data_IF_762026344553
#
_entry.id   IF_762026344553
#
_cell.length_a   1.000
_cell.length_b   1.000
_cell.length_c   1.000
_cell.angle_alpha   90.00
_cell.angle_beta   90.00
_cell.angle_gamma   90.00
#
_symmetry.space_group_name_H-M   'P 1'
#
loop_
_entity.id
_entity.type
_entity.pdbx_description
1 polymer ?
#
# COMPACT_ATOMS: atom_id res chain seq x y z
N UNK A 1 44.82 59.72 -40.94
CA UNK A 1 44.95 61.19 -40.36
C UNK A 1 45.50 61.36 -38.73
N UNK A 2 46.53 61.06 -38.34
CA UNK A 2 47.03 62.02 -37.47
C UNK A 2 46.19 62.60 -36.43
N UNK A 3 46.49 62.47 -35.12
CA UNK A 3 48.10 62.91 -34.76
C UNK A 3 47.41 62.68 -33.13
N UNK A 4 48.65 62.18 -32.42
CA UNK A 4 49.05 62.70 -30.94
C UNK A 4 48.32 63.35 -29.62
N UNK A 5 48.74 62.86 -28.69
CA UNK A 5 49.45 63.26 -27.33
C UNK A 5 49.90 63.05 -26.56
N UNK A 6 50.25 63.34 -25.60
CA UNK A 6 51.49 62.73 -24.51
C UNK A 6 50.98 62.82 -22.82
N UNK A 7 51.19 61.65 -22.01
CA UNK A 7 51.14 61.79 -20.40
C UNK A 7 50.91 62.54 -19.19
N UNK A 8 50.64 62.08 -18.46
CA UNK A 8 50.04 62.68 -17.00
C UNK A 8 50.71 61.59 -15.71
N UNK A 9 51.75 61.70 -14.96
CA UNK A 9 52.09 60.85 -13.91
C UNK A 9 51.20 60.60 -12.52
N UNK A 10 50.66 59.72 -12.08
CA UNK A 10 50.07 59.42 -10.76
C UNK A 10 50.55 57.86 -9.91
N UNK A 11 51.64 58.39 -8.90
CA UNK A 11 51.46 57.25 -8.69
C UNK A 11 51.13 56.88 -7.13
N UNK A 12 50.34 55.56 -7.35
CA UNK A 12 48.98 54.96 -6.23
C UNK A 12 50.22 53.95 -5.23
N UNK A 13 50.34 53.61 -4.43
CA UNK A 13 50.97 52.51 -3.46
C UNK A 13 51.09 51.65 -3.66
N UNK A 14 51.55 50.54 -3.24
CA UNK A 14 51.52 49.10 -3.42
C UNK A 14 49.76 48.69 -2.23
N UNK A 15 49.32 48.22 -2.95
CA UNK A 15 47.97 47.71 -2.31
C UNK A 15 48.81 45.93 -1.49
N UNK A 16 48.00 45.81 -0.60
CA UNK A 16 48.53 44.86 0.22
C UNK A 16 48.14 42.96 -0.71
N UNK A 17 48.80 42.77 -0.15
CA UNK A 17 48.75 41.06 -0.83
C UNK A 17 48.41 40.62 0.47
N UNK A 18 46.70 40.53 0.13
CA UNK A 18 45.92 39.32 0.39
C UNK A 18 46.54 37.78 0.44
N UNK A 19 47.02 37.34 1.38
CA UNK A 19 47.41 36.15 1.39
C UNK A 19 45.49 35.73 1.88
N UNK A 20 45.10 34.29 0.09
CA UNK A 20 43.71 33.76 0.46
C UNK A 20 44.50 32.80 0.99
N UNK A 21 43.76 32.31 2.38
CA UNK A 21 44.37 30.99 2.82
C UNK A 21 42.93 29.97 2.35
N UNK A 22 43.51 29.40 1.34
CA UNK A 22 42.08 27.87 0.77
C UNK A 22 41.54 27.08 1.88
N UNK A 23 40.08 27.82 2.23
CA UNK A 23 39.51 27.03 3.03
C UNK A 23 39.13 25.32 2.02
N UNK A 24 39.37 25.01 3.64
CA UNK A 24 38.96 23.78 2.75
C UNK A 24 38.04 23.17 2.87
N UNK A 25 37.75 22.27 1.58
CA UNK A 25 36.56 22.01 0.75
C UNK A 25 35.36 21.87 1.78
N UNK A 26 34.32 22.19 2.35
CA UNK A 26 32.89 21.44 2.68
C UNK A 26 32.77 20.90 2.17
N UNK A 27 32.90 19.53 2.71
CA UNK A 27 31.92 18.26 2.14
C UNK A 27 30.53 18.56 2.35
N UNK A 28 29.34 18.94 1.48
CA UNK A 28 27.98 19.13 1.59
C UNK A 28 27.69 17.72 2.30
N UNK A 29 26.75 18.19 3.72
CA UNK A 29 26.52 17.07 4.25
C UNK A 29 25.21 17.18 3.35
N UNK A 30 25.36 15.67 3.25
CA UNK A 30 23.78 15.09 2.50
C UNK A 30 22.92 14.64 3.78
N UNK A 31 22.01 15.68 3.91
CA UNK A 31 21.15 15.68 4.21
C UNK A 31 20.05 14.71 3.56
N UNK A 32 20.31 13.30 3.94
CA UNK A 32 19.43 12.05 3.67
C UNK A 32 17.60 12.65 4.18
N UNK A 33 16.69 12.74 3.13
CA UNK A 33 15.45 13.02 2.82
C UNK A 33 15.46 11.95 3.84
N UNK A 34 14.90 11.91 5.39
CA UNK A 34 14.26 11.32 6.42
C UNK A 34 13.04 11.12 5.89
N UNK A 35 12.80 9.88 5.07
CA UNK A 35 11.52 8.87 5.50
C UNK A 35 10.88 9.02 6.88
N UNK A 36 9.75 9.55 7.02
CA UNK A 36 9.36 9.45 8.19
C UNK A 36 9.86 7.62 8.74
N UNK A 37 10.12 8.14 9.76
CA UNK A 37 10.56 7.03 10.62
C UNK A 37 9.91 6.26 11.06
N UNK A 38 8.64 5.58 10.29
CA UNK A 38 7.79 5.14 10.86
C UNK A 38 8.10 3.98 12.20
N UNK A 39 7.41 3.19 13.13
CA UNK A 39 7.71 2.00 13.69
C UNK A 39 7.31 0.79 12.66
N UNK A 40 6.81 0.79 11.44
CA UNK A 40 6.47 -0.39 10.80
C UNK A 40 5.24 -1.12 11.49
N UNK A 41 4.93 -2.33 10.64
CA UNK A 41 3.77 -2.66 11.33
C UNK A 41 4.55 -3.61 12.82
N UNK A 42 3.49 -3.89 13.63
CA UNK A 42 3.63 -4.21 15.07
C UNK A 42 5.05 -3.46 15.17
N UNK A 43 5.38 -2.76 15.13
CA UNK A 43 6.24 -1.82 15.67
C UNK A 43 7.65 -2.40 15.06
N UNK A 44 7.67 -2.81 14.06
CA UNK A 44 9.09 -3.39 13.23
C UNK A 44 9.13 -2.65 12.64
N UNK A 45 10.72 -2.30 12.33
CA UNK A 45 11.46 -0.78 11.62
C UNK A 45 12.86 -2.19 10.79
N UNK A 46 12.62 -1.31 9.52
CA UNK A 46 13.54 -1.41 8.45
C UNK A 46 14.45 -1.59 8.84
N UNK A 47 15.73 -2.67 8.64
CA UNK A 47 17.09 -2.42 9.69
C UNK A 47 16.87 -2.72 10.94
N UNK A 48 15.97 -2.64 11.73
CA UNK A 48 16.29 -2.88 13.27
C UNK A 48 16.37 -4.83 13.26
N UNK A 49 17.94 -4.65 14.22
CA UNK A 49 17.75 -6.35 13.86
C UNK A 49 17.71 -6.54 15.26
N UNK A 50 16.72 -5.82 16.26
CA UNK A 50 16.50 -6.45 17.33
C UNK A 50 15.26 -5.67 17.77
N UNK A 51 14.00 -6.67 18.67
CA UNK A 51 13.81 -6.00 19.99
C UNK A 51 13.54 -7.10 20.70
N UNK A 52 14.24 -7.67 21.40
CA UNK A 52 14.14 -8.52 22.62
C UNK A 52 13.31 -7.96 23.88
N UNK A 53 12.34 -8.57 24.06
CA UNK A 53 11.23 -8.30 25.16
C UNK A 53 11.50 -7.99 26.40
N UNK A 54 11.27 -6.79 26.39
CA UNK A 54 10.71 -6.62 28.15
C UNK A 54 11.19 -5.20 28.50
N UNK A 55 9.69 -4.48 28.46
CA UNK A 55 9.89 -3.31 29.73
C UNK A 55 8.75 -3.15 30.08
N UNK A 56 8.34 -3.62 31.66
CA UNK A 56 7.58 -3.13 32.66
C UNK A 56 8.37 -2.06 33.18
N UNK A 57 7.40 -0.79 33.13
CA UNK A 57 7.86 0.10 34.31
C UNK A 57 6.50 1.11 33.90
N UNK A 58 5.99 0.89 35.39
CA UNK A 58 5.23 2.06 36.56
C UNK A 58 4.55 3.02 35.94
N UNK A 59 2.90 2.91 36.04
CA UNK A 59 2.18 4.13 36.71
C UNK A 59 2.86 5.19 37.10
N UNK A 60 2.92 6.49 36.82
CA UNK A 60 2.89 7.42 37.64
C UNK A 60 1.99 8.45 38.01
N UNK A 61 1.15 8.04 39.29
CA UNK A 61 0.47 8.92 39.71
C UNK A 61 0.61 10.33 39.33
N UNK A 62 -0.16 11.28 38.84
CA UNK A 62 -0.69 12.58 39.19
C UNK A 62 -1.82 13.19 39.38
N UNK A 63 -2.31 13.30 40.67
CA UNK A 63 -3.30 13.79 41.27
C UNK A 63 -3.14 15.25 40.98
N UNK A 64 -4.58 15.57 40.57
CA UNK A 64 -5.09 16.98 41.06
C UNK A 64 -5.22 18.44 40.49
N UNK A 65 -5.75 18.65 40.21
CA UNK A 65 -6.60 20.41 40.84
C UNK A 65 -7.75 20.61 40.18
N UNK A 66 -8.95 19.97 40.57
CA UNK A 66 -10.44 20.97 40.59
C UNK A 66 -10.49 21.94 40.57
N UNK A 67 -11.12 22.67 39.88
CA UNK A 67 -11.37 24.44 40.34
C UNK A 67 -12.85 23.92 39.89
N UNK A 68 -13.77 23.60 40.99
CA UNK A 68 -15.73 24.09 40.93
C UNK A 68 -15.71 25.43 40.75
N UNK A 69 -16.54 25.88 39.82
CA UNK A 69 -17.22 27.09 39.77
C UNK A 69 -18.87 26.37 39.78
N UNK A 70 -20.00 26.47 40.74
CA UNK A 70 -21.37 26.77 40.55
C UNK A 70 -21.97 27.80 39.78
N UNK A 71 -23.10 27.57 38.82
CA UNK A 71 -23.98 27.70 38.41
C UNK A 71 -25.03 29.17 38.27
N UNK A 72 -25.23 29.67 36.83
CA UNK A 72 -26.94 29.68 36.96
C UNK A 72 -27.48 30.53 35.67
N UNK A 73 -28.40 29.84 35.11
CA UNK A 73 -28.86 30.31 33.40
C UNK A 73 -29.33 31.15 33.07
N UNK A 74 -29.67 31.89 31.66
CA UNK A 74 -30.98 31.93 31.36
C UNK A 74 -31.58 31.47 30.18
N UNK A 75 -33.05 31.31 29.74
CA UNK A 75 -33.67 31.66 28.90
C UNK A 75 -33.93 30.78 27.48
N UNK A 76 -34.69 30.12 27.34
CA UNK A 76 -35.57 29.51 26.47
C UNK A 76 -35.87 30.64 25.30
N UNK A 77 -35.38 30.72 24.35
CA UNK A 77 -35.92 30.79 22.86
C UNK A 77 -36.59 30.14 22.15
N UNK A 78 -37.85 29.16 22.14
CA UNK A 78 -38.07 29.20 20.58
C UNK A 78 -38.01 29.09 19.28
N UNK A 79 -37.26 28.62 18.14
CA UNK A 79 -37.29 29.15 17.01
C UNK A 79 -37.70 27.55 16.47
N UNK A 80 -39.13 27.73 15.77
CA UNK A 80 -39.72 26.61 15.03
C UNK A 80 -39.18 27.23 13.53
N UNK A 81 -37.91 25.66 13.24
CA UNK A 81 -37.64 25.17 12.11
C UNK A 81 -38.04 23.83 11.61
N UNK A 82 -39.42 23.96 11.15
CA UNK A 82 -40.10 23.01 10.36
C UNK A 82 -39.31 22.07 9.72
N UNK A 83 -38.00 21.36 10.27
CA UNK A 83 -37.36 19.93 9.11
C UNK A 83 -38.65 19.18 8.46
N UNK A 84 -38.35 18.95 7.27
CA UNK A 84 -38.89 18.02 6.67
C UNK A 84 -38.11 16.95 7.35
N UNK A 85 -39.30 15.90 7.69
CA UNK A 85 -38.61 14.44 8.23
C UNK A 85 -38.07 13.49 6.76
N UNK A 86 -36.65 13.80 6.49
CA UNK A 86 -36.30 12.67 5.49
C UNK A 86 -36.47 11.05 6.26
N UNK A 87 -37.29 10.47 5.68
CA UNK A 87 -37.34 9.34 5.82
C UNK A 87 -35.99 8.69 5.93
N UNK A 88 -35.86 7.96 6.68
CA UNK A 88 -34.49 7.19 6.68
C UNK A 88 -34.20 6.28 5.15
N UNK A 89 -33.16 6.47 4.18
CA UNK A 89 -33.31 5.68 3.70
C UNK A 89 -33.01 3.93 3.70
N UNK A 90 -33.94 3.05 3.11
CA UNK A 90 -33.62 2.29 3.84
C UNK A 90 -32.22 1.24 4.00
N UNK A 91 -31.83 0.62 5.15
CA UNK A 91 -30.06 0.15 4.83
C UNK A 91 -29.95 -0.55 3.51
N UNK A 92 -28.70 -0.17 2.93
CA UNK A 92 -28.65 -0.88 1.63
C UNK A 92 -28.48 -2.31 2.04
N UNK A 93 -29.49 -3.74 0.67
CA UNK A 93 -28.84 -4.82 1.46
C UNK A 93 -27.61 -5.29 1.71
N UNK A 94 -27.36 -6.28 2.38
CA UNK A 94 -26.12 -7.04 3.03
C UNK A 94 -25.57 -7.42 1.42
N UNK A 95 -24.06 -6.92 1.35
CA UNK A 95 -23.24 -7.63 0.13
C UNK A 95 -23.48 -8.87 0.08
N UNK A 96 -23.82 -10.23 -0.75
CA UNK A 96 -24.13 -11.11 -0.81
C UNK A 96 -22.45 -11.57 -1.94
N UNK A 97 -22.58 -13.03 -1.79
CA UNK A 97 -21.07 -13.15 -2.64
C UNK A 97 -21.85 -14.00 -3.64
N UNK A 98 -21.43 -13.51 -5.00
CA UNK A 98 -22.07 -13.74 -6.51
C UNK A 98 -20.59 -14.54 -7.43
N UNK A 99 -20.81 -15.72 -7.70
CA UNK A 99 -20.34 -16.57 -8.50
C UNK A 99 -19.34 -15.17 -9.66
N UNK A 100 -18.04 -15.06 -9.57
CA UNK A 100 -17.40 -15.08 -11.45
C UNK A 100 -17.53 -15.55 -12.15
N UNK A 101 -18.06 -14.90 -13.35
CA UNK A 101 -18.94 -15.09 -14.55
C UNK A 101 -17.66 -15.10 -15.71
N UNK A 102 -16.82 -13.92 -15.57
CA UNK A 102 -15.64 -14.10 -16.84
C UNK A 102 -14.33 -14.13 -16.28
N UNK A 103 -13.80 -15.13 -17.12
CA UNK A 103 -12.61 -15.54 -17.21
C UNK A 103 -11.93 -15.19 -18.34
N UNK A 104 -11.02 -14.13 -18.73
CA UNK A 104 -10.41 -14.59 -19.89
C UNK A 104 -9.65 -15.19 -20.13
N UNK A 105 -9.72 -15.85 -21.75
CA UNK A 105 -9.29 -16.89 -22.26
C UNK A 105 -7.63 -17.07 -21.79
N UNK A 106 -6.91 -16.41 -21.51
CA UNK A 106 -5.63 -17.13 -20.99
C UNK A 106 -5.19 -16.91 -19.66
N UNK A 107 -6.35 -16.82 -19.05
CA UNK A 107 -6.41 -17.43 -17.54
C UNK A 107 -6.81 -18.46 -17.23
N UNK A 108 -7.66 -18.97 -18.21
CA UNK A 108 -7.79 -20.60 -18.72
C UNK A 108 -6.50 -21.24 -18.60
N UNK A 109 -6.24 -21.23 -19.24
CA UNK A 109 -4.80 -21.77 -19.87
C UNK A 109 -4.19 -21.85 -18.28
N UNK A 110 -3.80 -20.51 -17.86
CA UNK A 110 -3.16 -20.71 -16.21
C UNK A 110 -3.42 -21.22 -15.25
N UNK A 111 -5.08 -21.11 -15.35
CA UNK A 111 -5.55 -22.25 -14.05
C UNK A 111 -4.95 -23.83 -14.50
N UNK A 112 -5.27 -24.88 -15.64
CA UNK A 112 -4.71 -25.53 -16.22
C UNK A 112 -3.27 -25.80 -15.27
N UNK A 113 -2.42 -24.91 -15.94
CA UNK A 113 -1.24 -24.98 -15.99
C UNK A 113 -0.63 -25.43 -13.97
N UNK A 114 -1.32 -24.27 -13.31
CA UNK A 114 -1.94 -24.25 -12.01
C UNK A 114 -2.13 -25.44 -10.89
N UNK A 115 -2.72 -26.16 -11.79
CA UNK A 115 -3.66 -26.96 -11.43
C UNK A 115 -2.86 -28.20 -11.38
N UNK A 116 -2.25 -28.64 -12.37
CA UNK A 116 -1.19 -29.25 -12.64
C UNK A 116 -0.20 -29.35 -11.68
N UNK A 117 0.11 -28.13 -11.25
CA UNK A 117 1.65 -27.74 -10.07
C UNK A 117 1.28 -28.04 -8.89
N UNK A 118 -0.16 -27.62 -8.23
CA UNK A 118 -0.59 -27.73 -7.35
C UNK A 118 -1.05 -29.22 -6.72
N UNK A 119 -1.42 -29.90 -7.84
CA UNK A 119 -1.70 -31.46 -7.53
C UNK A 119 -0.63 -32.18 -6.83
N UNK A 120 -0.82 -32.97 -5.61
CA UNK A 120 0.03 -33.57 -4.67
C UNK A 120 0.89 -32.61 -3.67
N UNK A 121 0.56 -31.12 -3.60
CA UNK A 121 1.09 -30.60 -2.54
C UNK A 121 0.28 -30.77 -1.63
N UNK A 122 0.99 -30.41 -0.11
CA UNK A 122 0.28 -30.55 1.09
C UNK A 122 -1.32 -30.03 0.84
N UNK A 123 -1.01 -28.54 0.45
CA UNK A 123 -2.13 -27.72 0.67
C UNK A 123 -2.99 -27.69 -0.41
N UNK A 124 -2.89 -28.62 -1.18
CA UNK A 124 -4.16 -28.35 -2.25
C UNK A 124 -5.39 -29.02 -2.48
N UNK A 125 -5.62 -29.16 -1.21
CA UNK A 125 -7.00 -29.17 -0.91
C UNK A 125 -7.60 -27.36 -0.68
N UNK A 126 -6.87 -26.50 -0.87
CA UNK A 126 -7.17 -25.00 -0.40
C UNK A 126 -7.24 -24.36 -1.97
N UNK A 127 -6.85 -25.00 -2.86
CA UNK A 127 -7.11 -24.24 -4.20
C UNK A 127 -8.55 -24.71 -4.89
N UNK A 128 -8.95 -23.80 -4.58
CA UNK A 128 -10.39 -23.53 -4.97
C UNK A 128 -10.43 -22.45 -6.29
N UNK A 129 -11.29 -23.16 -7.05
CA UNK A 129 -12.11 -22.80 -8.60
C UNK A 129 -13.04 -22.10 -8.77
N UNK A 130 -13.47 -22.52 -7.75
CA UNK A 130 -14.64 -21.43 -7.74
C UNK A 130 -15.16 -20.06 -7.56
N UNK A 131 -14.39 -19.23 -8.28
CA UNK A 131 -14.43 -17.57 -7.25
C UNK A 131 -15.43 -16.94 -7.39
N UNK A 132 -15.46 -16.22 -6.44
CA UNK A 132 -16.73 -15.64 -5.90
C UNK A 132 -16.13 -14.05 -5.60
N UNK A 133 -17.01 -12.48 -5.84
CA UNK A 133 -16.73 -11.46 -5.61
C UNK A 133 -18.01 -11.15 -4.62
N UNK A 134 -18.04 -10.04 -4.59
CA UNK A 134 -19.39 -9.18 -3.43
C UNK A 134 -20.21 -8.45 -4.30
N UNK A 135 -21.24 -8.81 -4.23
CA UNK A 135 -22.37 -7.68 -4.90
C UNK A 135 -22.38 -6.49 -5.22
N UNK A 136 -21.50 -5.83 -4.21
CA UNK A 136 -21.57 -4.34 -4.38
C UNK A 136 -20.40 -3.73 -5.20
N UNK A 137 -19.70 -4.90 -5.51
CA UNK A 137 -18.04 -4.66 -6.82
C UNK A 137 -18.72 -5.20 -7.55
N UNK A 138 -19.97 -5.53 -8.25
CA UNK A 138 -20.94 -5.77 -9.15
C UNK A 138 -21.63 -4.94 -9.87
N UNK A 139 -21.85 -4.09 -8.74
CA UNK A 139 -22.71 -2.61 -9.00
C UNK A 139 -21.54 -1.34 -9.85
N UNK A 140 -20.32 -1.47 -8.89
CA UNK A 140 -18.88 -0.35 -8.42
C UNK A 140 -17.86 -1.21 -10.65
N UNK A 141 -17.94 -2.34 -10.84
CA UNK A 141 -17.32 -2.37 -12.28
C UNK A 141 -18.34 -1.83 -13.54
N UNK A 142 -19.90 -1.64 -12.95
CA UNK A 142 -20.67 -1.07 -13.99
C UNK A 142 -19.92 0.40 -15.17
N UNK A 143 -19.84 0.65 -13.98
CA UNK A 143 -18.75 1.96 -14.41
C UNK A 143 -17.36 3.49 -13.98
N UNK A 144 -16.90 4.07 -14.29
CA UNK A 144 -15.87 4.21 -13.32
C UNK A 144 -16.62 5.72 -12.25
N UNK A 145 -15.53 5.52 -11.07
CA UNK A 145 -16.32 6.28 -10.27
C UNK A 145 -15.87 7.93 -10.06
N UNK A 146 -16.67 8.77 -9.80
CA UNK A 146 -16.61 9.93 -9.87
C UNK A 146 -15.14 10.45 -9.22
N UNK A 147 -14.66 11.51 -9.49
CA UNK A 147 -13.76 12.65 -8.93
C UNK A 147 -13.75 12.37 -7.48
N UNK A 148 -14.87 12.50 -6.96
CA UNK A 148 -15.07 12.49 -5.57
C UNK A 148 -14.42 11.85 -4.94
N UNK A 149 -13.89 10.39 -5.35
CA UNK A 149 -13.50 9.05 -4.48
C UNK A 149 -12.37 8.86 -5.00
N UNK A 150 -11.47 9.69 -5.65
CA UNK A 150 -9.93 9.98 -5.87
C UNK A 150 -9.48 10.47 -4.26
N UNK A 151 -9.20 9.71 -3.63
CA UNK A 151 -7.86 9.63 -2.59
C UNK A 151 -6.70 9.55 -3.31
N UNK A 152 -5.88 11.26 -2.92
CA UNK A 152 -4.73 11.31 -3.75
C UNK A 152 -3.39 10.95 -2.88
N UNK A 153 -2.33 10.06 -2.96
CA UNK A 153 -1.48 9.27 -2.11
C UNK A 153 -1.12 10.07 -0.91
N UNK A 154 -0.83 11.60 -0.83
CA UNK A 154 -0.59 11.99 0.14
C UNK A 154 -1.96 12.68 0.99
N UNK A 155 -3.10 12.29 0.40
CA UNK A 155 -4.19 12.12 1.73
C UNK A 155 -4.53 10.84 2.41
N UNK A 156 -3.65 9.75 1.98
CA UNK A 156 -4.02 8.13 2.51
C UNK A 156 -4.05 8.39 4.06
N UNK A 157 -3.39 9.38 4.64
CA UNK A 157 -3.87 9.58 6.18
C UNK A 157 -5.60 9.74 6.33
N UNK A 158 -6.38 10.03 5.07
CA UNK A 158 -7.61 9.94 5.22
C UNK A 158 -8.40 8.89 5.47
N UNK A 159 -7.65 7.01 5.89
CA UNK A 159 -8.05 6.19 6.13
C UNK A 159 -8.20 5.80 7.46
N UNK A 160 -7.13 6.46 8.05
CA UNK A 160 -7.57 6.67 9.45
C UNK A 160 -8.92 7.16 9.90
N UNK A 161 -9.84 7.77 9.18
CA UNK A 161 -10.99 8.50 9.66
C UNK A 161 -11.98 7.45 9.37
N UNK A 162 -12.99 7.66 10.92
CA UNK A 162 -14.34 6.42 11.13
C UNK A 162 -15.14 6.30 9.70
N UNK A 163 -15.20 4.95 9.93
CA UNK A 163 -16.74 4.64 8.97
C UNK A 163 -15.79 4.72 7.93
N UNK A 164 -16.38 4.60 7.01
CA UNK A 164 -16.11 4.48 5.51
C UNK A 164 -16.44 5.57 4.28
N UNK A 165 -15.18 5.55 3.54
CA UNK A 165 -15.47 7.02 2.75
C UNK A 165 -16.69 6.42 1.36
N UNK A 166 -17.20 7.36 0.77
CA UNK A 166 -18.40 7.49 -0.01
C UNK A 166 -18.44 6.53 -1.31
N UNK A 167 -16.52 6.20 -1.37
CA UNK A 167 -16.53 5.47 -2.54
C UNK A 167 -15.24 4.56 -1.84
N UNK A 168 -15.94 3.36 -1.27
CA UNK A 168 -14.72 2.25 -0.99
C UNK A 168 -14.88 1.19 -1.86
N UNK A 169 -15.42 1.45 -3.50
CA UNK A 169 -15.35 0.03 -4.05
C UNK A 169 -15.76 1.34 -5.50
N UNK A 170 -14.43 0.98 -6.42
CA UNK A 170 -14.15 1.80 -7.77
C UNK A 170 -12.96 1.59 -8.51
N UNK A 171 -13.04 2.16 -9.42
CA UNK A 171 -12.20 2.51 -10.33
C UNK A 171 -11.82 3.50 -11.42
N UNK A 172 -10.75 4.71 -11.74
CA UNK A 172 -10.77 4.97 -12.99
C UNK A 172 -9.34 5.80 -13.24
N UNK A 173 -9.44 6.50 -14.33
CA UNK A 173 -8.16 6.76 -15.29
C UNK A 173 -8.47 8.24 -14.29
N UNK A 174 -6.82 8.84 -14.23
CA UNK A 174 -6.78 9.55 -13.71
C UNK A 174 -6.51 11.11 -14.95
N UNK A 175 -6.43 11.99 -15.05
CA UNK A 175 -6.12 13.28 -15.89
C UNK A 175 -5.02 13.07 -16.18
N UNK A 176 -3.85 12.65 -15.73
CA UNK A 176 -3.01 12.76 -16.23
C UNK A 176 -2.11 11.35 -16.69
N UNK A 177 -3.25 10.58 -17.14
CA UNK A 177 -3.39 9.12 -17.86
C UNK A 177 -3.05 8.15 -16.84
N UNK A 178 -3.00 8.20 -15.17
CA UNK A 178 -2.49 6.80 -14.81
C UNK A 178 -4.15 6.62 -14.31
N UNK A 179 -4.09 5.42 -13.06
CA UNK A 179 -4.97 5.00 -13.11
C UNK A 179 -5.11 4.86 -10.78
N UNK A 180 -6.67 5.00 -10.86
CA UNK A 180 -6.43 4.82 -9.30
C UNK A 180 -8.08 3.65 -9.09
N UNK A 181 -7.86 2.86 -8.06
CA UNK A 181 -8.48 1.58 -7.67
C UNK A 181 -8.71 2.02 -5.54
N UNK A 182 -9.75 1.58 -5.39
CA UNK A 182 -10.72 1.52 -4.19
C UNK A 182 -11.16 0.27 -4.36
N UNK A 183 -10.93 -0.59 -3.56
CA UNK A 183 -11.38 -1.75 -2.98
C UNK A 183 -11.75 -1.85 -1.45
N UNK A 184 -13.08 -2.73 -1.58
CA UNK A 184 -13.11 -2.97 -0.01
C UNK A 184 -13.90 -4.53 0.10
N UNK A 185 -13.36 -5.04 0.97
CA UNK A 185 -13.12 -6.87 0.76
C UNK A 185 -13.03 -7.13 2.00
N UNK A 186 -14.45 -8.23 2.47
CA UNK A 186 -14.64 -8.81 3.73
C UNK A 186 -14.21 -10.11 3.99
N UNK A 187 -13.38 -10.15 5.03
CA UNK A 187 -13.06 -11.54 5.07
C UNK A 187 -12.87 -11.80 6.53
N UNK A 188 -14.53 -11.44 7.21
CA UNK A 188 -14.81 -12.26 8.25
C UNK A 188 -14.14 -12.34 9.26
N UNK A 189 -14.94 -12.66 10.54
CA UNK A 189 -14.95 -12.39 11.87
C UNK A 189 -13.45 -13.96 12.11
N UNK A 190 -13.40 -14.55 11.66
CA UNK A 190 -11.88 -15.66 11.36
C UNK A 190 -10.66 -15.42 11.19
N UNK A 191 -10.72 -14.60 10.75
CA UNK A 191 -9.57 -13.88 10.22
C UNK A 191 -9.15 -12.85 11.47
N UNK A 192 -7.54 -12.93 11.77
CA UNK A 192 -6.91 -12.12 12.06
C UNK A 192 -5.59 -11.64 11.62
N UNK A 193 -5.29 -10.58 12.03
CA UNK A 193 -3.77 -9.58 11.53
C UNK A 193 -2.79 -10.58 11.58
N UNK A 194 -2.76 -11.32 12.35
CA UNK A 194 -1.84 -12.46 12.69
C UNK A 194 -1.58 -12.83 10.88
N UNK A 195 -2.46 -13.60 10.87
CA UNK A 195 -2.99 -14.65 9.96
C UNK A 195 -2.86 -13.99 8.40
N UNK A 196 -2.92 -12.66 8.37
CA UNK A 196 -2.57 -11.92 7.18
C UNK A 196 -0.84 -11.32 7.27
N UNK A 197 -0.36 -11.39 8.21
CA UNK A 197 0.97 -11.34 8.52
C UNK A 197 1.90 -12.33 7.81
N UNK A 198 1.34 -13.62 8.20
CA UNK A 198 2.32 -14.51 8.12
C UNK A 198 1.79 -15.10 6.58
N UNK A 199 0.58 -14.74 5.61
CA UNK A 199 0.29 -15.10 4.58
C UNK A 199 1.51 -14.53 3.72
N UNK A 200 1.63 -13.32 3.70
CA UNK A 200 2.33 -12.18 2.98
C UNK A 200 4.05 -13.02 2.46
N UNK A 201 4.40 -13.67 3.65
CA UNK A 201 6.34 -13.99 3.72
C UNK A 201 5.38 -15.23 3.30
N UNK A 202 4.59 -15.91 3.65
CA UNK A 202 4.72 -17.64 3.32
C UNK A 202 4.00 -18.06 1.64
N UNK A 203 2.92 -17.27 1.25
CA UNK A 203 2.69 -17.34 -0.38
C UNK A 203 4.08 -17.04 -1.08
N UNK A 204 4.92 -16.67 -0.64
CA UNK A 204 6.48 -16.00 -1.75
C UNK A 204 7.23 -17.21 -1.88
N UNK A 205 7.58 -18.10 -0.73
CA UNK A 205 8.36 -18.84 -0.60
C UNK A 205 8.41 -19.75 -2.28
N UNK A 206 6.48 -20.01 -2.32
CA UNK A 206 6.92 -21.20 -3.97
C UNK A 206 5.21 -20.68 -4.34
N UNK A 207 5.48 -20.74 -5.65
CA UNK A 207 4.80 -19.83 -6.63
C UNK A 207 3.52 -20.70 -6.89
N UNK A 208 3.19 -22.15 -6.41
CA UNK A 208 2.19 -22.95 -6.40
C UNK A 208 1.41 -22.95 -5.11
N UNK A 209 1.51 -21.53 -4.12
CA UNK A 209 1.38 -20.89 -2.71
C UNK A 209 0.03 -19.83 -3.03
N UNK A 210 1.47 -19.08 -4.01
CA UNK A 210 1.00 -18.10 -4.95
C UNK A 210 -0.63 -18.46 -5.48
N UNK A 211 -0.69 -19.26 -6.07
CA UNK A 211 -1.69 -19.90 -6.93
C UNK A 211 -2.78 -19.94 -6.51
N UNK A 212 -2.78 -20.26 -5.21
CA UNK A 212 -3.79 -20.82 -4.27
C UNK A 212 -4.77 -19.44 -4.09
N UNK A 213 -3.91 -17.83 -3.83
CA UNK A 213 -5.06 -16.90 -3.93
C UNK A 213 -5.77 -16.42 -5.23
N UNK A 214 -5.02 -16.54 -6.40
CA UNK A 214 -5.85 -16.30 -7.64
C UNK A 214 -5.46 -17.45 -8.50
N UNK A 215 -6.17 -18.53 -8.52
CA UNK A 215 -5.90 -19.66 -9.42
C UNK A 215 -5.81 -19.70 -10.88
N UNK A 216 -6.34 -18.65 -11.04
CA UNK A 216 -6.68 -17.90 -12.81
C UNK A 216 -5.46 -17.43 -13.40
N UNK A 217 -5.35 -16.55 -12.39
CA UNK A 217 -3.91 -15.50 -12.57
C UNK A 217 -2.84 -15.49 -11.94
N UNK A 218 -2.48 -15.90 -10.82
CA UNK A 218 -1.13 -16.07 -10.19
C UNK A 218 -0.42 -17.22 -10.92
N UNK A 219 0.69 -16.57 -11.34
CA UNK A 219 1.92 -17.85 -12.10
C UNK A 219 2.96 -17.87 -11.82
N UNK A 220 3.31 -17.10 -11.24
CA UNK A 220 4.84 -16.98 -10.37
C UNK A 220 4.87 -15.84 -9.60
N UNK A 221 5.79 -16.37 -8.32
CA UNK A 221 6.13 -15.28 -7.36
C UNK A 221 7.80 -16.05 -6.97
N UNK A 222 8.89 -15.14 -6.78
CA UNK A 222 9.92 -15.12 -6.48
C UNK A 222 10.59 -14.24 -5.49
N UNK A 223 11.25 -14.55 -4.86
CA UNK A 223 12.03 -13.61 -3.87
C UNK A 223 13.64 -12.84 -4.80
N UNK A 224 12.91 -11.56 -4.66
CA UNK A 224 13.92 -10.75 -5.91
C UNK A 224 15.16 -11.22 -4.80
N UNK A 225 16.68 -10.94 -5.90
CA UNK A 225 18.22 -11.59 -5.33
C UNK A 225 18.54 -11.08 -4.36
N UNK A 226 18.74 -11.65 -3.40
CA UNK A 226 19.47 -10.85 -1.73
C UNK A 226 18.56 -10.61 -0.80
N UNK A 227 16.89 -10.41 -0.95
CA UNK A 227 15.41 -10.04 -0.56
C UNK A 227 15.75 -10.34 0.81
N UNK A 228 15.94 -11.57 0.83
CA UNK A 228 16.04 -12.37 2.29
C UNK A 228 16.53 -14.08 2.30
N UNK A 229 17.20 -13.87 3.07
CA UNK A 229 17.83 -15.58 3.84
C UNK A 229 16.75 -16.03 4.30
N UNK A 230 16.40 -17.66 3.46
CA UNK A 230 15.45 -18.30 3.27
C UNK A 230 15.44 -19.06 4.82
N UNK A 231 16.42 -19.56 5.35
CA UNK A 231 16.34 -19.94 7.03
C UNK A 231 15.67 -18.85 7.50
N UNK A 232 15.65 -17.52 7.56
CA UNK A 232 14.65 -16.47 8.32
C UNK A 232 13.68 -16.77 8.33
N UNK A 233 13.01 -16.51 6.67
CA UNK A 233 11.26 -16.97 6.21
C UNK A 233 11.22 -17.81 6.85
N UNK A 234 11.73 -19.07 7.02
CA UNK A 234 11.06 -20.42 7.39
C UNK A 234 11.21 -20.35 9.33
N UNK A 235 12.49 -19.84 9.77
CA UNK A 235 12.55 -19.37 11.16
C UNK A 235 11.22 -19.30 11.57
N UNK A 236 10.41 -20.08 12.66
CA UNK A 236 9.16 -19.67 13.45
C UNK A 236 9.35 -18.20 14.53
N UNK A 237 10.19 -18.49 15.07
CA UNK A 237 10.79 -17.66 16.22
C UNK A 237 10.59 -15.96 15.91
N UNK A 238 11.07 -15.75 13.99
CA UNK A 238 11.10 -14.16 13.75
C UNK A 238 9.71 -14.00 13.31
N UNK A 239 9.40 -12.46 13.84
CA UNK A 239 8.27 -12.11 13.42
C UNK A 239 7.68 -12.13 12.11
N UNK A 240 6.33 -12.32 12.08
CA UNK A 240 5.69 -12.51 10.11
C UNK A 240 6.21 -11.14 10.00
N UNK A 241 6.46 -9.88 10.47
CA UNK A 241 6.62 -8.48 9.47
C UNK A 241 7.63 -8.63 9.17
N UNK A 242 9.09 -8.97 10.03
CA UNK A 242 10.38 -9.24 9.70
C UNK A 242 10.68 -9.91 8.72
N UNK A 243 9.46 -10.41 8.31
CA UNK A 243 9.98 -11.38 6.78
C UNK A 243 9.91 -11.24 5.57
N UNK A 244 8.84 -10.32 5.91
CA UNK A 244 8.33 -9.53 4.20
C UNK A 244 8.70 -7.98 4.41
N UNK A 245 8.43 -6.77 5.56
CA UNK A 245 8.75 -5.82 4.99
C UNK A 245 10.34 -5.81 4.36
N UNK A 246 10.03 -4.93 3.60
CA UNK A 246 11.61 -4.40 2.88
C UNK A 246 12.32 -5.22 1.88
N UNK A 247 11.67 -6.44 1.77
CA UNK A 247 11.73 -7.71 0.83
C UNK A 247 10.94 -7.07 -0.65
N UNK A 248 11.63 -7.36 -1.80
CA UNK A 248 10.93 -7.62 -2.85
C UNK A 248 10.47 -8.95 -4.11
N UNK A 249 8.92 -8.35 -3.67
CA UNK A 249 8.43 -10.32 -4.67
C UNK A 249 8.51 -9.85 -6.00
N UNK A 250 8.80 -10.57 -6.67
CA UNK A 250 9.18 -10.41 -8.48
C UNK A 250 8.14 -11.68 -8.51
N UNK A 251 6.51 -10.93 -9.25
CA UNK A 251 5.33 -11.27 -9.62
C UNK A 251 5.23 -11.67 -10.79
N UNK A 252 4.66 -12.48 -11.38
CA UNK A 252 3.94 -12.29 -13.23
C UNK A 252 2.52 -13.20 -12.58
N UNK A 253 2.00 -12.45 -13.35
CA UNK A 253 0.62 -12.31 -13.07
C UNK A 253 -0.55 -12.29 -14.15
N UNK A 254 -1.92 -12.36 -14.41
CA UNK A 254 -2.62 -11.95 -15.22
C UNK A 254 -3.50 -10.86 -14.46
N UNK A 255 -3.61 -9.27 -15.18
CA UNK A 255 -4.34 -8.70 -14.83
C UNK A 255 -5.41 -8.30 -16.01
N UNK A 256 -6.78 -8.68 -15.81
CA UNK A 256 -7.43 -9.04 -17.08
C UNK A 256 -6.98 -10.40 -17.97
N UNK A 257 -6.95 -9.57 -19.50
CA UNK A 257 -6.54 -10.54 -20.51
C UNK A 257 -4.55 -10.60 -20.54
N UNK A 258 -3.90 -9.97 -19.97
CA UNK A 258 -2.29 -9.60 -19.82
C UNK A 258 -1.89 -10.00 -18.85
N UNK A 259 -0.69 -10.86 -19.38
CA UNK A 259 0.39 -11.17 -18.40
C UNK A 259 1.34 -10.06 -18.33
N UNK A 260 1.39 -9.72 -17.04
CA UNK A 260 2.40 -8.92 -16.23
C UNK A 260 3.26 -9.19 -15.27
N UNK A 261 4.46 -8.57 -15.12
CA UNK A 261 6.06 -9.30 -14.72
C UNK A 261 5.95 -7.39 -13.69
N UNK A 262 5.75 -7.60 -12.36
CA UNK A 262 6.27 -6.09 -11.33
C UNK A 262 6.89 -7.11 -10.26
N UNK A 263 7.85 -6.07 -9.79
CA UNK A 263 8.31 -6.13 -8.60
C UNK A 263 7.31 -5.17 -7.43
N UNK A 264 7.24 -5.84 -6.66
CA UNK A 264 6.36 -5.34 -5.48
C UNK A 264 7.59 -5.32 -3.86
N UNK A 265 8.09 -4.02 -3.78
CA UNK A 265 9.09 -3.90 -2.68
C UNK A 265 8.11 -3.80 -1.58
N UNK A 266 8.26 -4.30 -0.84
CA UNK A 266 7.12 -3.86 0.64
C UNK A 266 7.74 -2.66 1.18
N UNK A 267 7.12 -1.65 1.67
CA UNK A 267 7.46 -0.58 2.60
C UNK A 267 6.77 -0.28 3.35
N UNK A 268 7.36 0.70 4.58
CA UNK A 268 6.88 0.88 6.06
C UNK A 268 5.29 2.18 5.35
N UNK A 269 4.24 1.55 5.93
CA UNK A 269 2.77 2.31 5.73
C UNK A 269 2.94 4.05 6.14
N UNK A 270 4.24 4.43 7.60
CA UNK A 270 4.23 5.56 7.28
C UNK A 270 5.04 6.23 5.72
N UNK A 271 5.61 5.32 5.09
CA UNK A 271 5.78 5.88 3.86
C UNK A 271 4.42 6.92 3.44
N UNK A 272 3.12 7.02 3.59
CA UNK A 272 1.61 7.23 3.28
C UNK A 272 1.66 7.88 3.70
N UNK A 273 1.90 8.39 4.88
CA UNK A 273 1.32 8.84 6.14
C UNK A 273 0.31 8.42 7.00
N UNK A 274 0.72 6.74 7.14
CA UNK A 274 -0.19 5.84 8.16
C UNK A 274 0.49 5.33 9.04
N UNK A 275 1.47 6.11 9.53
CA UNK A 275 2.45 5.59 10.90
C UNK A 275 1.48 4.57 11.72
N UNK A 276 2.46 3.18 12.46
CA UNK A 276 1.07 1.66 12.76
C UNK A 276 1.00 2.22 13.97
N UNK A 277 1.12 2.70 14.82
CA UNK A 277 0.28 3.29 16.47
C UNK A 277 -0.91 3.79 15.68
N UNK A 278 -0.74 4.61 14.96
CA UNK A 278 -2.13 5.65 14.06
C UNK A 278 -2.58 4.31 14.13
N UNK A 279 -2.32 3.81 13.11
CA UNK A 279 -3.47 3.15 12.45
C UNK A 279 -4.02 1.70 13.52
N UNK A 280 -3.45 1.09 14.67
CA UNK A 280 -3.83 0.71 16.09
C UNK A 280 -4.85 1.48 16.81
N UNK A 281 -4.64 2.29 16.97
CA UNK A 281 -5.25 3.06 17.37
C UNK A 281 -6.72 3.83 16.68
N UNK A 282 -7.04 3.27 14.84
CA UNK A 282 -8.02 3.44 14.42
C UNK A 282 -8.37 2.38 14.05
N UNK A 283 -8.49 0.83 14.78
CA UNK A 283 -8.72 -0.65 14.61
C UNK A 283 -7.78 -1.09 13.47
N UNK A 284 -6.65 -0.58 12.77
CA UNK A 284 -6.11 -1.81 12.21
C UNK A 284 -5.60 -2.81 12.79
N UNK A 285 -5.58 -3.97 12.04
CA UNK A 285 -4.66 -5.25 12.88
C UNK A 285 -3.36 -5.64 11.87
N UNK A 286 -3.58 -5.15 10.39
CA UNK A 286 -2.62 -5.50 9.73
C UNK A 286 -2.56 -4.63 8.12
N UNK A 287 -0.92 -3.76 7.86
CA UNK A 287 -1.00 -3.30 7.07
C UNK A 287 0.18 -3.41 6.09
N UNK A 288 -0.02 -3.73 4.77
CA UNK A 288 0.93 -3.83 4.00
C UNK A 288 0.68 -3.47 2.72
N UNK A 289 2.05 -1.99 2.60
CA UNK A 289 2.64 -1.26 1.21
C UNK A 289 3.36 -1.77 0.69
N UNK A 290 3.14 -1.25 -0.68
CA UNK A 290 4.31 -1.56 -1.53
C UNK A 290 4.45 -0.66 -2.48
N UNK A 291 5.66 -0.23 -2.89
CA UNK A 291 5.93 0.41 -4.47
C UNK A 291 5.83 -0.68 -5.26
N UNK A 292 4.90 -0.20 -6.28
CA UNK A 292 4.98 -0.93 -7.64
C UNK A 292 6.11 -0.63 -8.58
N UNK A 293 7.17 -1.77 -9.22
CA UNK A 293 8.30 -1.47 -9.78
C UNK A 293 8.11 -2.29 -11.07
N UNK A 294 8.64 -1.79 -12.29
CA UNK A 294 8.69 -2.10 -13.45
C UNK A 294 9.09 -3.52 -13.20
N UNK A 295 8.33 -4.61 -14.78
CA UNK A 295 9.21 -6.41 -14.05
C UNK A 295 10.60 -6.24 -15.15
N UNK A 296 10.70 -5.22 -15.77
CA UNK A 296 11.98 -5.48 -16.54
C UNK A 296 12.92 -4.65 -15.93
N UNK A 297 12.98 -3.37 -15.36
CA UNK A 297 13.19 -2.38 -14.76
C UNK A 297 13.19 -2.37 -13.80
N UNK A 298 13.65 -2.84 -12.31
CA UNK A 298 13.40 -2.85 -10.95
C UNK A 298 13.91 -1.80 -10.36
N UNK A 299 14.08 -0.48 -11.29
CA UNK A 299 14.68 0.63 -10.17
C UNK A 299 13.50 1.76 -11.00
N UNK A 300 12.86 1.17 -11.79
CA UNK A 300 11.75 1.77 -12.50
C UNK A 300 10.29 2.19 -11.46
N UNK A 301 9.72 2.64 -10.92
CA UNK A 301 8.71 2.93 -9.89
C UNK A 301 7.62 2.97 -10.89
N UNK A 302 6.33 2.43 -10.75
CA UNK A 302 5.54 2.77 -11.79
C UNK A 302 4.16 3.01 -11.60
N UNK A 303 4.00 2.71 -9.60
CA UNK A 303 2.88 3.15 -8.75
C UNK A 303 2.89 2.38 -7.59
N UNK A 304 2.13 2.43 -6.83
CA UNK A 304 2.17 2.29 -5.18
C UNK A 304 0.82 1.50 -5.19
N UNK A 305 0.87 0.77 -3.70
CA UNK A 305 -0.58 0.50 -2.86
C UNK A 305 -0.55 0.66 -1.48
N UNK A 306 -1.80 0.38 -1.06
CA UNK A 306 -1.71 0.24 0.33
C UNK A 306 -2.56 -0.72 0.68
N UNK A 307 -2.59 -1.74 1.52
CA UNK A 307 -3.55 -2.82 2.26
C UNK A 307 -3.69 -2.41 3.55
N UNK A 308 -4.55 -2.45 4.16
CA UNK A 308 -4.66 -1.90 5.59
C UNK A 308 -6.35 -2.60 5.90
N UNK A 309 -5.82 -4.11 7.28
CA UNK A 309 -7.22 -4.85 7.82
C UNK A 309 -7.51 -3.65 8.62
N UNK A 310 -8.91 -3.67 8.48
CA UNK A 310 -9.52 -3.14 9.78
C UNK A 310 -10.40 -3.78 10.59
N UNK A 311 -10.95 -4.01 11.90
CA UNK A 311 -11.80 -4.57 12.54
C UNK A 311 -12.68 -3.71 12.54
N UNK A 312 -14.05 -4.29 11.77
CA UNK A 312 -15.72 -3.26 12.76
C UNK A 312 -15.50 -3.12 13.90
N UNK A 313 -15.93 -2.05 14.68
CA UNK A 313 -15.89 -1.99 16.29
C UNK A 313 -18.00 -2.25 16.38
N UNK A 314 -18.87 -3.09 15.56
CA UNK A 314 -20.23 -3.15 15.70
C UNK A 314 -20.20 -4.61 15.18
N UNK A 315 -19.58 -4.73 13.81
CA UNK A 315 -19.96 -6.25 13.19
C UNK A 315 -18.71 -6.87 13.74
N UNK A 316 -16.90 -6.86 14.22
CA UNK A 316 -16.37 -7.14 14.48
C UNK A 316 -16.05 -8.37 13.10
N UNK A 317 -16.50 -8.04 12.09
CA UNK A 317 -15.39 -8.35 11.02
C UNK A 317 -14.50 -7.61 10.26
N UNK A 318 -13.18 -8.30 10.03
CA UNK A 318 -12.28 -7.67 9.49
C UNK A 318 -12.24 -7.53 8.13
N UNK A 319 -12.24 -6.23 7.50
CA UNK A 319 -12.17 -6.01 5.86
C UNK A 319 -11.02 -4.81 5.68
N UNK A 320 -10.50 -5.49 4.24
CA UNK A 320 -9.62 -5.49 4.07
C UNK A 320 -10.29 -3.66 2.94
N UNK A 321 -8.99 -2.46 3.39
CA UNK A 321 -9.76 -1.91 2.46
C UNK A 321 -8.31 -1.32 2.12
N UNK A 322 -7.85 -1.78 0.35
CA UNK A 322 -6.80 -1.17 -0.52
C UNK A 322 -7.18 0.21 -1.30
N UNK A 323 -6.17 0.94 -1.67
CA UNK A 323 -5.80 1.84 -2.90
C UNK A 323 -4.81 1.28 -3.65
N UNK A 324 -4.83 1.80 -4.75
CA UNK A 324 -3.54 1.29 -5.79
C UNK A 324 -3.78 3.33 -6.59
N UNK A 325 -2.73 3.45 -6.63
CA UNK A 325 -1.87 4.11 -7.38
C UNK A 325 -1.08 4.58 -8.81
N UNK A 326 -1.40 3.95 -9.77
CA UNK A 326 -0.68 3.43 -10.93
C UNK A 326 -0.31 4.88 -11.73
N UNK A 327 0.71 4.77 -11.99
CA UNK A 327 1.47 5.82 -12.57
C UNK A 327 1.66 6.65 -11.88
N UNK A 328 1.70 6.73 -10.45
CA UNK A 328 2.06 7.79 -9.64
C UNK A 328 3.66 8.03 -9.53
N UNK A 329 4.03 9.54 -9.20
CA UNK A 329 5.36 9.40 -9.03
C UNK A 329 6.01 8.45 -9.93
N UNK A 330 6.15 8.49 -11.37
CA UNK A 330 7.30 7.39 -12.06
C UNK A 330 8.20 8.16 -12.13
N UNK A 331 9.32 7.65 -11.68
CA UNK A 331 10.83 7.44 -11.23
C UNK A 331 11.87 6.43 -11.48
N UNK A 332 12.79 6.76 -12.07
CA UNK A 332 14.16 5.54 -12.03
C UNK A 332 14.83 6.13 -11.09
N UNK A 333 14.93 5.13 -10.26
CA UNK A 333 15.59 4.96 -8.38
C UNK A 333 17.56 4.74 -8.99
N UNK A 334 18.07 5.43 -9.15
CA UNK A 334 19.72 5.36 -9.78
C UNK A 334 20.48 4.53 -8.27
N UNK A 335 21.49 3.89 -7.95
CA UNK A 335 22.87 3.80 -7.44
C UNK A 335 22.97 5.06 -6.52
N UNK A 336 23.49 5.46 -5.04
CA UNK A 336 23.24 6.32 -4.30
C UNK A 336 22.08 7.47 -4.05
N UNK A 337 20.84 6.70 -4.14
CA UNK A 337 20.10 7.55 -4.07
C UNK A 337 19.46 8.94 -4.37
N UNK A 338 19.77 9.05 -6.07
CA UNK A 338 19.78 9.47 -7.23
C UNK A 338 18.51 8.93 -7.51
N UNK A 339 17.33 10.26 -7.22
CA UNK A 339 15.87 9.79 -8.38
C UNK A 339 15.65 10.49 -9.54
N UNK A 340 15.47 9.78 -10.52
CA UNK A 340 15.29 10.29 -11.90
C UNK A 340 13.35 10.48 -11.87
N UNK A 341 12.96 11.65 -11.47
CA UNK A 341 11.57 11.85 -11.89
C UNK A 341 11.35 11.49 -13.62
N UNK A 342 10.44 10.55 -13.60
CA UNK A 342 9.82 10.67 -15.11
C UNK A 342 8.16 10.57 -15.47
N UNK A 343 7.54 11.43 -14.61
CA UNK A 343 6.44 11.80 -14.22
C UNK A 343 5.63 12.30 -15.23
N UNK A 344 6.24 13.58 -15.81
CA UNK A 344 5.96 14.24 -16.60
C UNK A 344 6.01 14.22 -18.31
N UNK A 345 7.13 13.34 -18.25
CA UNK A 345 7.75 13.20 -19.84
C UNK A 345 6.89 11.60 -19.99
N UNK A 346 6.44 10.32 -19.19
CA UNK A 346 5.78 9.55 -19.67
C UNK A 346 4.06 10.11 -19.51
N UNK A 347 3.72 11.31 -19.28
CA UNK A 347 2.78 11.78 -19.30
C UNK A 347 2.24 12.27 -20.62
N UNK A 348 3.44 13.07 -20.81
CA UNK A 348 3.37 14.24 -22.85
C UNK A 348 3.78 13.02 -23.55
N UNK A 349 4.48 12.00 -23.38
CA UNK A 349 4.38 10.71 -24.46
C UNK A 349 3.04 10.12 -24.27
N UNK A 350 1.96 10.47 -23.18
CA UNK A 350 1.03 9.21 -23.59
C UNK A 350 1.13 7.71 -22.70
N UNK A 351 2.45 7.33 -22.38
CA UNK A 351 2.69 6.19 -21.89
C UNK A 351 2.13 6.12 -20.42
N UNK A 352 2.18 6.83 -19.66
CA UNK A 352 0.89 6.82 -18.35
C UNK A 352 -0.35 6.10 -18.63
N UNK A 353 -0.75 6.86 -19.72
CA UNK A 353 -2.65 6.17 -20.27
C UNK A 353 -2.50 4.39 -20.63
N UNK A 354 -1.13 4.89 -21.55
CA UNK A 354 -0.89 3.10 -22.22
C UNK A 354 -0.52 2.16 -21.74
N UNK A 355 -0.10 2.40 -20.18
CA UNK A 355 0.41 1.39 -19.12
C UNK A 355 -0.58 0.82 -18.17
N UNK A 356 -1.20 2.57 -17.40
CA UNK A 356 -1.92 2.26 -16.30
C UNK A 356 -3.61 2.89 -16.47
N UNK A 357 -3.88 3.25 -17.81
CA UNK A 357 -5.36 3.66 -18.17
C UNK A 357 -6.19 3.35 -17.99
N UNK A 358 -7.35 3.76 -18.04
CA UNK A 358 -8.94 2.91 -17.72
C UNK A 358 -8.54 1.57 -17.46
N UNK A 359 -8.57 0.81 -18.61
CA UNK A 359 -8.51 -0.65 -18.81
C UNK A 359 -7.78 -1.23 -17.62
N UNK A 360 -6.58 -0.73 -17.24
CA UNK A 360 -5.65 -1.32 -16.14
C UNK A 360 -6.46 -1.10 -14.88
N UNK A 361 -7.25 0.34 -14.80
CA UNK A 361 -7.78 0.31 -13.27
C UNK A 361 -9.13 -0.49 -13.23
N UNK A 362 -10.02 -0.55 -14.46
CA UNK A 362 -11.06 -1.71 -14.07
C UNK A 362 -10.96 -2.84 -14.18
N UNK A 363 -9.35 -3.71 -14.64
CA UNK A 363 -9.35 -5.34 -14.49
C UNK A 363 -8.62 -5.42 -13.09
N UNK A 364 -7.79 -4.22 -12.57
CA UNK A 364 -7.07 -4.40 -11.50
C UNK A 364 -8.29 -4.18 -10.40
N UNK A 365 -9.30 -3.45 -10.38
CA UNK A 365 -10.09 -3.77 -9.15
C UNK A 365 -10.87 -4.66 -9.49
N UNK A 366 -11.31 -5.68 -10.11
CA UNK A 366 -12.03 -6.92 -10.63
C UNK A 366 -10.67 -8.06 -10.09
N UNK A 367 -9.52 -7.69 -9.90
CA UNK A 367 -8.11 -8.53 -9.70
C UNK A 367 -8.24 -8.88 -7.96
N UNK A 368 -8.07 -7.50 -7.27
CA UNK A 368 -8.42 -7.32 -5.81
C UNK A 368 -9.25 -7.84 -5.46
N UNK A 369 -10.55 -7.26 -5.66
CA UNK A 369 -11.92 -8.48 -5.36
C UNK A 369 -12.04 -10.11 -5.19
N UNK A 370 -11.67 -10.24 -6.49
CA UNK A 370 -11.65 -11.39 -6.58
C UNK A 370 -10.46 -12.39 -5.86
N UNK A 371 -9.14 -11.62 -5.88
CA UNK A 371 -8.23 -12.96 -5.12
C UNK A 371 -8.25 -12.61 -3.29
N UNK A 372 -8.26 -11.27 -2.87
CA UNK A 372 -8.63 -11.29 -1.37
C UNK A 372 -10.33 -11.86 -1.45
N UNK A 373 -10.99 -11.80 -2.10
CA UNK A 373 -12.54 -12.87 -1.50
C UNK A 373 -12.02 -14.31 -1.67
N UNK A 374 -11.21 -14.74 -2.24
CA UNK A 374 -10.90 -15.88 -2.00
C UNK A 374 -10.38 -16.51 -1.36
N UNK A 375 -9.14 -15.68 -0.90
CA UNK A 375 -8.17 -15.43 0.38
C UNK A 375 -8.36 -15.82 1.81
N UNK A 376 -9.68 -14.93 1.80
CA UNK A 376 -10.59 -14.73 3.04
C UNK A 376 -11.13 -15.98 3.09
N UNK A 377 -11.84 -16.62 1.75
CA UNK A 377 -12.90 -18.06 2.72
C UNK A 377 -11.82 -19.36 2.80
N UNK A 378 -10.30 -19.13 2.80
CA UNK A 378 -9.38 -20.15 3.52
C UNK A 378 -8.37 -20.13 4.20
N UNK A 379 -8.11 -18.41 4.41
CA UNK A 379 -6.92 -18.53 5.02
C UNK A 379 -6.79 -18.85 6.60
N UNK A 380 -7.99 -18.79 7.51
CA UNK A 380 -8.14 -19.10 8.36
C UNK A 380 -7.59 -20.61 8.67
N UNK A 381 -8.46 -21.69 7.72
CA UNK A 381 -8.31 -23.06 7.49
C UNK A 381 -6.31 -23.38 7.36
N UNK A 382 -6.28 -22.61 6.64
CA UNK A 382 -5.07 -22.95 6.12
C UNK A 382 -3.74 -22.40 6.94
N UNK A 383 -3.72 -21.47 7.76
CA UNK A 383 -3.00 -20.89 8.50
C UNK A 383 -3.44 -21.72 10.05
N UNK A 384 -4.59 -22.58 10.41
CA UNK A 384 -4.45 -23.49 10.96
C UNK A 384 -3.77 -25.04 10.89
N UNK A 385 -3.97 -25.12 9.77
CA UNK A 385 -2.90 -26.89 9.20
C UNK A 385 -1.59 -26.15 9.54
N UNK A 386 -1.08 -24.93 9.03
CA UNK A 386 0.60 -24.60 9.05
C UNK A 386 0.90 -24.37 10.77
N UNK A 387 -0.14 -23.80 11.58
CA UNK A 387 0.62 -23.78 12.10
C UNK A 387 0.59 -24.78 13.77
N UNK A 388 -0.24 -26.45 13.37
CA UNK A 388 -0.68 -27.32 13.85
C UNK A 388 0.88 -28.32 13.32
N UNK A 389 1.82 -27.51 12.20
CA UNK A 389 2.37 -28.75 11.58
C UNK A 389 2.42 -28.97 10.54
N UNK A 390 0.86 -29.30 10.16
CA UNK A 390 0.63 -30.36 8.49
C UNK A 390 0.94 -29.39 7.39
N UNK A 391 1.57 -28.08 7.30
CA UNK A 391 2.30 -27.56 6.38
C UNK A 391 3.34 -26.92 6.56
#
# INVERSE_FOLDING_TARGET
MSSTETNGSGGVQPSQIFTATVAKPMTPKIVEPETPLGTGPDGIRLGSATDNTTDNTTAATTTEKQEQKETHPPATSTSTDAAAAATPKPNPPSAQLVPLTYYPLETQATLNRNLRRVTGKPYAKYFHTALHIYSDATEAIRSPMPQSGYLAPRQASKLLDRGHHAHENGWMELEDGGAYVASRTRFGRDVTGEMIRWWFWWHSLESERYALWFPHCHTRVVLASGAADRARLEDRSVPHVRKWLGVTHRVTEHIGAKELSVHLRFVDPALYGLPWDKLQAAGYEAAVCAEVRDGWEPRLKIGDFVHLWRRDPVTDELELRSRYWFGNEVRLDLPFGFKIPLDLPARLLGIKKMRAGASLAYEHFIHDQTEFTNLASFLPALYADWKAGKL
#
